data_IF_827178379916
#
_entry.id   IF_827178379916
#
_cell.length_a   1.000
_cell.length_b   1.000
_cell.length_c   1.000
_cell.angle_alpha   90.00
_cell.angle_beta   90.00
_cell.angle_gamma   90.00
#
_symmetry.space_group_name_H-M   'P 1'
#
loop_
_entity.id
_entity.type
_entity.pdbx_description
1 polymer ?
#
# COMPACT_ATOMS: atom_id res chain seq x y z
N UNK A 1 5.53 -17.72 -14.02
CA UNK A 1 4.49 -16.30 -13.20
C UNK A 1 5.17 -15.77 -11.81
N UNK A 2 5.31 -14.65 -11.99
CA UNK A 2 5.36 -13.67 -10.82
C UNK A 2 4.13 -13.25 -10.03
N UNK A 3 4.61 -13.99 -9.02
CA UNK A 3 3.15 -13.25 -7.88
C UNK A 3 3.52 -12.24 -7.03
N UNK A 4 2.05 -11.62 -7.54
CA UNK A 4 1.95 -10.36 -6.80
C UNK A 4 1.43 -11.06 -5.28
N UNK A 5 2.04 -10.32 -3.79
CA UNK A 5 1.94 -10.55 -2.73
C UNK A 5 0.94 -8.85 -2.19
N UNK A 6 0.00 -9.54 -1.16
CA UNK A 6 -1.06 -8.40 -0.57
C UNK A 6 -0.65 -8.35 0.20
N UNK A 7 -0.59 -7.79 1.28
CA UNK A 7 -0.43 -7.73 2.99
C UNK A 7 -1.58 -6.56 3.58
N UNK A 8 -2.56 -6.77 3.85
CA UNK A 8 -3.52 -5.65 4.79
C UNK A 8 -2.54 -5.82 5.71
N UNK A 9 -3.30 -4.25 6.42
CA UNK A 9 -2.60 -4.32 7.75
C UNK A 9 -3.66 -3.01 7.94
N UNK A 10 -4.23 -3.28 10.09
CA UNK A 10 -4.95 -2.71 10.76
C UNK A 10 -4.24 -1.99 11.61
N UNK A 11 -4.04 -0.92 11.75
CA UNK A 11 -3.87 -0.45 13.31
C UNK A 11 -4.45 0.41 13.75
N UNK A 12 -4.64 0.10 14.57
CA UNK A 12 -5.91 0.99 15.36
C UNK A 12 -5.85 2.35 16.26
N UNK A 13 -6.86 3.39 16.10
CA UNK A 13 -6.47 4.75 16.26
C UNK A 13 -6.53 4.31 17.80
N UNK A 14 -5.83 5.16 18.69
CA UNK A 14 -4.53 4.82 19.83
C UNK A 14 -4.05 3.93 20.39
N UNK A 15 -3.19 3.21 19.26
CA UNK A 15 -2.28 2.46 19.47
C UNK A 15 -0.68 3.10 19.71
N UNK A 16 -0.15 2.60 20.66
CA UNK A 16 1.39 3.35 21.31
C UNK A 16 2.36 2.89 20.27
N UNK A 17 3.44 3.50 20.73
CA UNK A 17 5.01 3.21 19.55
C UNK A 17 5.07 1.50 20.12
N UNK A 18 4.82 1.47 21.48
CA UNK A 18 5.21 -0.11 21.75
C UNK A 18 4.42 -1.08 21.07
N UNK A 19 3.41 -1.02 20.77
CA UNK A 19 2.37 -1.80 19.96
C UNK A 19 2.56 -1.84 18.51
N UNK A 20 3.39 -1.33 18.39
CA UNK A 20 4.23 -1.42 16.68
C UNK A 20 5.30 -2.21 16.64
N UNK A 21 6.14 -2.36 17.55
CA UNK A 21 7.12 -3.64 17.92
C UNK A 21 7.02 -4.52 17.00
N UNK A 22 5.47 -5.86 17.78
CA UNK A 22 6.25 -7.15 16.72
C UNK A 22 5.54 -6.90 15.85
N UNK A 23 4.37 -6.15 14.74
CA UNK A 23 3.82 -5.79 13.58
C UNK A 23 5.10 -5.07 12.69
N UNK A 24 5.71 -4.36 13.38
CA UNK A 24 7.38 -4.01 12.36
C UNK A 24 7.82 -5.17 11.90
N UNK A 25 8.17 -5.81 13.05
CA UNK A 25 9.24 -7.33 13.00
C UNK A 25 8.90 -8.06 12.11
N UNK A 26 6.92 -8.59 12.23
CA UNK A 26 6.47 -9.41 11.37
C UNK A 26 6.47 -8.47 9.59
N UNK A 27 6.25 -7.71 9.89
CA UNK A 27 6.17 -7.06 7.92
C UNK A 27 7.67 -7.30 7.43
N UNK A 28 8.83 -6.67 8.56
CA UNK A 28 10.38 -7.17 7.90
C UNK A 28 10.75 -8.31 6.98
N UNK A 29 10.11 -9.54 8.34
CA UNK A 29 10.34 -11.15 8.13
C UNK A 29 9.61 -11.12 6.76
N UNK A 30 8.09 -11.31 6.45
CA UNK A 30 7.25 -10.87 5.55
C UNK A 30 7.89 -10.40 4.18
N UNK A 31 8.36 -9.58 3.87
CA UNK A 31 9.18 -8.53 3.31
C UNK A 31 10.40 -9.25 2.53
N UNK A 32 10.81 -10.20 2.82
CA UNK A 32 12.05 -10.47 2.82
C UNK A 32 12.04 -11.75 1.06
N UNK A 33 10.88 -12.07 0.82
CA UNK A 33 10.76 -12.71 -0.58
C UNK A 33 10.92 -11.96 -1.99
N UNK A 34 10.70 -12.86 -2.75
CA UNK A 34 11.29 -12.24 -4.39
C UNK A 34 10.03 -12.17 -5.08
N UNK A 35 9.04 -12.22 -4.20
CA UNK A 35 7.61 -11.29 -5.07
C UNK A 35 7.49 -10.15 -5.30
N UNK A 36 6.65 -10.06 -6.03
CA UNK A 36 6.34 -8.20 -5.91
C UNK A 36 5.18 -8.24 -4.63
N UNK A 37 5.13 -6.90 -3.90
CA UNK A 37 4.80 -6.97 -3.01
C UNK A 37 4.21 -5.16 -2.86
N UNK A 38 2.60 -5.63 -2.31
CA UNK A 38 1.89 -4.28 -1.89
C UNK A 38 1.56 -4.56 -0.36
N UNK A 39 2.01 -3.35 0.70
CA UNK A 39 1.38 -3.43 1.80
C UNK A 39 0.37 -2.50 1.69
N UNK A 40 -0.52 -2.76 1.90
CA UNK A 40 -1.89 -1.75 2.13
C UNK A 40 -2.64 -1.96 3.69
N UNK A 41 -3.41 -0.75 4.14
CA UNK A 41 -4.06 -0.53 5.58
C UNK A 41 -4.30 0.58 5.77
N UNK A 42 -5.29 0.21 6.64
CA UNK A 42 -5.74 1.81 7.71
C UNK A 42 -4.42 1.85 8.79
N UNK A 43 -3.74 2.43 8.67
CA UNK A 43 -2.38 2.74 9.66
C UNK A 43 -2.78 3.77 11.19
N UNK A 44 -3.88 4.51 10.84
CA UNK A 44 -3.99 5.85 11.67
C UNK A 44 -2.20 6.47 12.07
N UNK A 45 -2.08 6.42 11.29
CA UNK A 45 -0.59 7.52 11.38
C UNK A 45 -1.04 8.81 10.71
N UNK A 46 -1.53 10.08 11.05
CA UNK A 46 -1.85 10.81 10.95
C UNK A 46 -1.14 12.46 10.70
N UNK A 47 0.41 12.18 11.38
CA UNK A 47 1.59 13.03 11.66
C UNK A 47 2.55 12.66 11.02
N UNK A 48 3.06 11.67 9.67
CA UNK A 48 3.75 11.91 8.70
C UNK A 48 3.28 12.68 7.62
N UNK A 49 4.35 13.74 6.89
CA UNK A 49 4.47 13.98 6.23
C UNK A 49 5.31 13.06 5.52
N UNK A 50 4.92 13.00 4.26
CA UNK A 50 5.20 11.59 3.16
C UNK A 50 5.79 12.13 2.18
N UNK A 51 5.89 13.64 1.79
CA UNK A 51 6.66 14.53 0.59
C UNK A 51 8.35 14.41 1.55
N UNK A 52 8.24 14.81 2.77
CA UNK A 52 9.28 15.09 3.34
C UNK A 52 10.44 13.85 4.58
N UNK A 53 9.64 12.77 4.21
CA UNK A 53 9.71 11.47 5.04
C UNK A 53 10.08 11.49 6.03
N UNK A 54 9.17 12.87 7.13
CA UNK A 54 9.50 13.43 8.39
C UNK A 54 7.75 12.71 9.01
N UNK A 55 8.28 11.95 10.39
CA UNK A 55 6.86 11.95 11.10
C UNK A 55 7.43 13.01 12.53
N UNK A 56 6.28 13.15 13.55
CA UNK A 56 5.79 13.47 14.95
C UNK A 56 6.43 12.96 15.52
N UNK A 57 5.62 11.37 15.78
CA UNK A 57 5.40 10.54 16.53
C UNK A 57 6.70 9.41 16.55
N UNK A 58 6.72 8.78 17.43
CA UNK A 58 7.32 7.77 17.31
C UNK A 58 6.81 6.32 16.36
N UNK A 59 5.57 6.34 16.47
CA UNK A 59 4.66 4.96 15.72
C UNK A 59 5.05 5.71 14.50
N UNK A 60 4.72 6.95 14.16
CA UNK A 60 4.80 7.28 12.58
C UNK A 60 6.25 7.01 11.90
N UNK A 61 7.16 7.80 12.64
CA UNK A 61 8.53 7.54 12.75
C UNK A 61 8.87 5.82 12.40
N UNK A 62 8.72 4.94 13.10
CA UNK A 62 8.76 3.51 13.12
C UNK A 62 8.49 2.56 11.44
N UNK A 63 7.48 3.18 11.22
CA UNK A 63 6.76 3.05 9.86
C UNK A 63 7.56 3.62 8.98
N UNK A 64 7.86 4.98 8.97
CA UNK A 64 8.78 5.52 8.12
C UNK A 64 10.05 4.67 7.71
N UNK A 65 11.15 4.23 8.92
CA UNK A 65 11.88 3.55 8.81
C UNK A 65 11.48 2.40 8.41
N UNK A 66 10.80 1.34 8.25
CA UNK A 66 10.48 0.17 8.39
C UNK A 66 10.75 0.42 6.62
N UNK A 67 9.77 1.47 5.67
CA UNK A 67 9.14 1.79 4.51
C UNK A 67 10.56 1.64 3.53
N UNK A 68 11.00 3.12 4.16
CA UNK A 68 12.76 3.36 3.68
C UNK A 68 13.81 1.86 3.65
N UNK A 69 13.74 1.33 5.06
CA UNK A 69 15.04 0.15 4.77
C UNK A 69 14.50 -0.75 4.00
N UNK A 70 13.20 -0.85 3.43
CA UNK A 70 12.61 -1.92 2.23
C UNK A 70 12.63 -1.20 0.70
N UNK A 71 13.11 -0.13 0.76
CA UNK A 71 12.85 0.56 -0.54
C UNK A 71 11.39 0.50 -1.20
N UNK A 72 10.83 0.76 -0.23
CA UNK A 72 9.27 1.23 -0.95
C UNK A 72 8.76 2.59 -0.63
N UNK A 73 7.93 2.79 -1.36
CA UNK A 73 7.57 4.34 -0.98
C UNK A 73 5.99 4.48 -1.21
N UNK A 74 5.12 5.28 -0.03
CA UNK A 74 3.57 5.79 0.00
C UNK A 74 3.31 6.03 -1.49
N UNK A 75 2.05 5.59 -1.75
CA UNK A 75 2.16 5.94 -3.03
C UNK A 75 0.36 6.50 -3.14
N UNK A 76 -0.58 7.36 -1.46
CA UNK A 76 -1.44 7.75 -1.73
C UNK A 76 -1.28 8.98 -0.99
N UNK A 77 -1.66 9.75 -2.07
CA UNK A 77 -0.92 11.44 -2.37
C UNK A 77 -2.50 12.37 -1.34
N UNK A 78 -3.39 11.71 -1.45
CA UNK A 78 -4.74 12.65 -0.96
C UNK A 78 -5.36 12.25 0.39
N UNK A 79 -6.41 12.73 0.93
CA UNK A 79 -6.88 12.61 2.32
C UNK A 79 -8.04 11.33 1.98
N UNK A 80 -7.93 10.45 2.94
CA UNK A 80 -8.47 9.02 3.23
C UNK A 80 -9.61 9.05 4.23
N UNK A 81 -9.57 9.75 5.10
CA UNK A 81 -10.41 10.45 5.89
C UNK A 81 -10.21 12.06 6.47
N UNK A 82 -10.97 12.46 6.37
CA UNK A 82 -12.12 13.74 6.44
C UNK A 82 -10.14 14.35 5.94
N UNK A 83 -9.43 15.31 6.46
CA UNK A 83 -8.04 15.64 5.97
C UNK A 83 -7.03 15.27 6.06
N UNK A 84 -7.09 13.67 6.37
CA UNK A 84 -5.58 13.08 7.07
C UNK A 84 -6.09 11.97 5.38
N UNK A 85 -4.47 11.31 5.66
CA UNK A 85 -4.02 10.42 5.03
C UNK A 85 -3.87 9.09 5.93
N UNK A 86 -4.99 8.34 5.79
CA UNK A 86 -4.74 7.23 6.73
C UNK A 86 -4.07 5.74 6.25
N UNK A 87 -5.60 5.50 5.05
CA UNK A 87 -5.24 4.63 3.96
C UNK A 87 -3.76 4.78 3.13
N UNK A 88 -3.13 4.13 3.71
CA UNK A 88 -1.64 3.96 2.95
C UNK A 88 -1.86 2.53 1.96
N UNK A 89 -0.90 2.93 0.72
CA UNK A 89 -0.66 1.62 -0.10
C UNK A 89 0.79 1.93 0.18
N UNK A 90 1.54 1.13 0.18
CA UNK A 90 3.43 1.32 -0.31
C UNK A 90 3.69 0.28 -1.07
N UNK A 91 5.02 0.24 -2.16
CA UNK A 91 5.03 -0.46 -2.82
C UNK A 91 6.66 -0.23 -3.41
N UNK A 92 6.75 -1.02 -4.02
CA UNK A 92 8.20 -0.81 -5.26
C UNK A 92 7.18 -0.01 -6.32
N UNK A 93 8.16 1.23 -7.10
CA UNK A 93 7.32 1.86 -7.84
C UNK A 93 6.48 1.86 -8.90
N UNK A 94 7.42 0.54 -9.40
CA UNK A 94 6.81 -0.01 -11.13
C UNK A 94 6.12 -0.69 -11.08
N UNK A 95 5.25 -1.00 -10.49
CA UNK A 95 3.71 -2.12 -10.76
C UNK A 95 2.14 -1.60 -10.54
N UNK A 96 2.36 -0.81 -9.07
CA UNK A 96 1.02 -0.55 -8.63
C UNK A 96 0.90 0.58 -9.05
N UNK A 97 -0.12 1.72 -8.76
CA UNK A 97 -0.70 3.09 -9.73
C UNK A 97 -1.56 3.30 -8.30
N UNK A 98 -1.69 3.85 -7.87
CA UNK A 98 -3.56 5.14 -7.59
C UNK A 98 -3.68 5.52 -8.64
N UNK A 99 -4.96 5.49 -8.95
CA UNK A 99 -5.99 6.31 -9.59
C UNK A 99 -6.74 6.96 -9.08
N UNK A 100 -7.12 6.96 -8.02
CA UNK A 100 -7.89 8.25 -7.58
C UNK A 100 -8.35 7.74 -5.89
N UNK A 101 -8.89 8.83 -5.21
CA UNK A 101 -9.74 8.87 -3.73
C UNK A 101 -11.45 8.91 -4.89
N UNK A 102 -12.29 7.85 -4.44
CA UNK A 102 -13.55 7.87 -4.80
C UNK A 102 -14.63 8.35 -3.12
N UNK A 103 -15.41 8.50 -3.34
CA UNK A 103 -16.61 8.80 -2.00
C UNK A 103 -16.10 7.75 -0.86
N UNK A 104 -16.98 7.68 -0.11
CA UNK A 104 -17.15 6.80 0.92
C UNK A 104 -18.07 5.47 0.32
N UNK A 105 -17.96 4.24 0.92
CA UNK A 105 -18.67 3.33 0.52
C UNK A 105 -19.84 3.15 2.04
N UNK A 106 -21.40 3.15 1.36
CA UNK A 106 -22.01 2.73 2.50
C UNK A 106 -22.02 3.80 3.83
N UNK A 107 -21.59 3.44 4.77
CA UNK A 107 -21.37 4.05 6.06
C UNK A 107 -20.46 4.03 6.29
N UNK A 108 -19.06 3.80 5.17
CA UNK A 108 -17.98 3.96 6.05
C UNK A 108 -17.67 5.73 6.12
N UNK A 109 -16.98 6.20 7.27
CA UNK A 109 -16.16 7.39 7.00
C UNK A 109 -14.91 7.47 6.55
N UNK A 110 -13.96 6.23 5.87
CA UNK A 110 -13.32 6.19 4.75
C UNK A 110 -13.48 6.28 3.32
N UNK A 111 -12.98 7.26 2.81
CA UNK A 111 -12.68 7.36 1.28
C UNK A 111 -12.16 6.22 0.53
N UNK A 112 -12.52 5.62 -0.56
CA UNK A 112 -11.78 4.28 -1.51
C UNK A 112 -10.92 4.74 -1.96
N UNK A 113 -9.94 3.93 -1.77
CA UNK A 113 -8.90 4.01 -2.77
C UNK A 113 -8.69 3.52 -3.73
N UNK A 114 -9.13 3.83 -4.80
CA UNK A 114 -8.86 3.19 -6.31
C UNK A 114 -7.48 3.01 -7.02
N UNK A 115 -6.82 1.85 -7.57
CA UNK A 115 -5.73 1.22 -7.80
C UNK A 115 -5.36 0.26 -8.42
N UNK A 116 -4.15 0.35 -9.48
CA UNK A 116 -4.66 -0.94 -10.27
C UNK A 116 -2.40 -1.10 -10.05
N UNK A 117 -3.19 -2.82 -10.78
CA UNK A 117 -1.43 -3.11 -10.88
C UNK A 117 -1.20 -3.84 -11.97
N UNK A 118 0.16 -3.11 -13.13
CA UNK A 118 0.31 -3.59 -13.61
C UNK A 118 1.13 -5.02 -14.00
N UNK A 119 0.91 -5.79 -14.72
CA UNK A 119 1.09 -7.47 -15.21
C UNK A 119 0.85 -7.62 -16.27
N UNK A 120 3.32 -7.61 -16.52
CA UNK A 120 3.24 -8.17 -17.62
C UNK A 120 2.95 -9.63 -18.35
N UNK A 121 1.96 -9.79 -19.07
CA UNK A 121 1.82 -10.72 -19.67
C UNK A 121 2.99 -11.19 -21.07
N UNK A 122 3.63 -12.35 -20.85
CA UNK A 122 4.41 -12.70 -22.16
C UNK A 122 3.47 -14.02 -23.24
N UNK A 123 2.99 -13.85 -24.29
CA UNK A 123 2.28 -14.54 -25.11
C UNK A 123 3.62 -14.80 -26.06
N UNK A 124 3.35 -16.50 -25.92
CA UNK A 124 4.48 -17.53 -26.74
C UNK A 124 3.69 -17.15 -28.01
N UNK A 125 3.88 -16.35 -28.81
CA UNK A 125 3.71 -17.01 -30.63
C UNK A 125 4.15 -18.22 -31.17
N UNK A 126 3.17 -19.26 -31.57
CA UNK A 126 4.08 -20.86 -31.76
C UNK A 126 4.45 -20.64 -33.12
N UNK A 127 4.15 -19.18 -33.71
CA UNK A 127 5.51 -19.12 -35.30
C UNK A 127 6.28 -17.74 -35.52
N UNK A 128 7.60 -17.97 -35.19
CA UNK A 128 7.90 -16.64 -35.02
C UNK A 128 8.93 -16.19 -33.74
N UNK A 129 10.36 -16.06 -33.64
CA UNK A 129 10.61 -15.51 -32.27
C UNK A 129 10.55 -13.96 -32.37
N UNK A 130 9.63 -13.35 -32.09
CA UNK A 130 9.18 -11.95 -31.23
C UNK A 130 7.97 -12.28 -29.71
N UNK A 131 8.99 -12.10 -28.93
CA UNK A 131 7.58 -11.73 -27.81
C UNK A 131 7.09 -10.44 -27.90
N UNK A 132 6.21 -10.62 -27.96
CA UNK A 132 5.35 -8.84 -27.71
C UNK A 132 4.58 -9.14 -26.08
N UNK A 133 4.93 -8.09 -25.33
CA UNK A 133 4.34 -8.04 -24.22
C UNK A 133 3.11 -7.00 -24.32
N UNK A 134 2.26 -7.77 -23.71
CA UNK A 134 1.09 -6.78 -23.22
C UNK A 134 1.29 -6.20 -21.81
N UNK A 135 1.06 -5.14 -21.71
CA UNK A 135 0.78 -4.43 -20.28
C UNK A 135 -0.34 -4.53 -20.07
N UNK A 136 -1.08 -5.38 -19.39
CA UNK A 136 -2.37 -5.39 -18.72
C UNK A 136 -3.03 -5.12 -17.45
N UNK A 137 -3.65 -4.54 -16.39
CA UNK A 137 -3.92 -4.09 -15.16
C UNK A 137 -4.94 -5.10 -14.43
N UNK A 138 -4.96 -5.17 -13.55
CA UNK A 138 -5.83 -5.77 -12.53
C UNK A 138 -6.05 -4.27 -11.44
N UNK A 139 -7.37 -4.26 -11.46
CA UNK A 139 -7.85 -2.55 -10.82
C UNK A 139 -8.54 -3.20 -9.44
N UNK A 140 -8.32 -2.24 -8.28
CA UNK A 140 -8.37 -2.15 -6.92
C UNK A 140 -9.48 -1.64 -6.06
N UNK A 141 -10.45 -1.60 -5.21
CA UNK A 141 -10.73 -0.64 -4.31
C UNK A 141 -10.23 -1.39 -3.06
N UNK A 142 -9.77 -0.23 -1.89
CA UNK A 142 -9.32 -0.10 -0.65
C UNK A 142 -10.42 0.43 -0.18
N UNK A 143 -11.00 0.23 1.32
CA UNK A 143 -11.59 0.72 1.76
C UNK A 143 -11.98 -0.10 2.97
N UNK A 144 -11.76 0.98 4.35
CA UNK A 144 -11.97 0.32 5.68
C UNK A 144 -13.61 0.44 5.85
N UNK A 145 -14.39 -0.46 6.36
CA UNK A 145 -15.32 -0.37 7.01
C UNK A 145 -15.19 -0.73 8.56
N UNK A 146 -15.97 0.68 9.35
CA UNK A 146 -16.26 0.69 10.98
C UNK A 146 -17.57 0.12 11.08
N UNK A 147 -17.53 -0.82 11.92
CA UNK A 147 -18.88 -1.28 12.48
C UNK A 147 -18.95 0.22 13.51
N UNK A 148 -19.41 1.26 13.91
CA UNK A 148 -20.74 1.85 14.28
C UNK A 148 -21.04 0.81 15.97
#
# INVERSE_FOLDING_TARGET
>A
MRRHRFILVYRPPNSKSEDDDDPITWLSDMTSSTDQLTILGDFNVNDCNWELKLAKTASSKKFLDLFDSLGIEQLVHYPTRNSSILDIIVSSNDFVAVEGILPPLGCSDHNIVSFCIRMESFFLHSYGEHKTSQCQAARFLFCKFSRN
#
